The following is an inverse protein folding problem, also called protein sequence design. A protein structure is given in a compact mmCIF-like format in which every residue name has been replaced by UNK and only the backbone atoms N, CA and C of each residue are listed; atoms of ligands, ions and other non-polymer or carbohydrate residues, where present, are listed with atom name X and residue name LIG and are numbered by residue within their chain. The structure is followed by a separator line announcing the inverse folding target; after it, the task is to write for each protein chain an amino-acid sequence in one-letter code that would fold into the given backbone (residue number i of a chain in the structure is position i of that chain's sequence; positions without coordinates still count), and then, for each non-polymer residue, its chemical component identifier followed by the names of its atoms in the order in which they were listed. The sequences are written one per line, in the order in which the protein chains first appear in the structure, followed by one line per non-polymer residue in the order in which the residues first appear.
data_IF_195165073685
#
_entry.id   IF_195165073685
#
_cell.length_a   1.000
_cell.length_b   1.000
_cell.length_c   1.000
_cell.angle_alpha   90.00
_cell.angle_beta   90.00
_cell.angle_gamma   90.00
#
_symmetry.space_group_name_H-M   'P 1'
#
loop_
_entity.id
_entity.type
_entity.pdbx_description
1 polymer ?
#
# COMPACT_ATOMS: atom_id res chain seq x y z
N UNK A 1 -11.25 -4.62 -13.67
CA UNK A 1 -12.64 -5.37 -13.52
C UNK A 1 -12.49 -5.17 -11.69
N UNK A 2 -13.17 -3.88 -11.49
CA UNK A 2 -13.22 -2.88 -9.94
C UNK A 2 -14.02 -2.14 -10.07
N UNK A 3 -14.59 -2.60 -11.13
CA UNK A 3 -15.33 -0.54 -11.43
C UNK A 3 -16.72 -0.51 -10.88
N UNK A 4 -17.18 -1.06 -10.11
CA UNK A 4 -18.10 -1.46 -9.24
C UNK A 4 -18.05 -1.47 -7.58
N UNK A 5 -16.95 -1.48 -6.68
CA UNK A 5 -17.12 -1.66 -5.38
C UNK A 5 -16.37 -0.27 -4.69
N UNK A 6 -17.00 -0.19 -3.97
CA UNK A 6 -16.70 1.32 -2.82
C UNK A 6 -15.33 0.95 -2.47
N UNK A 7 -14.50 2.32 -3.10
CA UNK A 7 -13.06 1.34 -2.04
C UNK A 7 -13.17 3.25 -1.55
N UNK A 8 -12.22 3.33 -0.47
CA UNK A 8 -11.20 4.26 0.01
C UNK A 8 -10.37 4.52 -0.34
N UNK A 9 -10.22 5.77 -0.94
CA UNK A 9 -9.20 6.38 -1.50
C UNK A 9 -7.85 7.13 -0.73
N UNK A 10 -7.04 6.62 -0.26
CA UNK A 10 -6.03 6.86 0.39
C UNK A 10 -4.92 8.09 -0.36
N UNK A 11 -4.28 9.04 -0.11
CA UNK A 11 -3.15 9.82 -0.47
C UNK A 11 -2.15 10.04 0.54
N UNK A 12 -1.08 9.16 0.48
CA UNK A 12 0.40 9.50 1.22
C UNK A 12 1.44 10.40 0.08
N UNK A 13 1.77 11.59 0.77
CA UNK A 13 2.58 12.64 0.45
C UNK A 13 3.67 12.26 1.44
N UNK A 14 5.40 11.62 0.89
CA UNK A 14 6.92 12.28 1.61
C UNK A 14 7.63 12.79 0.83
N UNK A 15 8.04 14.09 1.07
CA UNK A 15 9.30 14.30 -0.10
C UNK A 15 8.61 14.82 -1.49
N UNK A 16 9.28 14.61 -2.22
CA UNK A 16 8.77 14.10 -3.88
C UNK A 16 8.48 13.13 -4.39
N UNK A 17 8.04 11.97 -3.37
CA UNK A 17 7.03 10.88 -3.74
C UNK A 17 5.75 10.95 -3.20
N UNK A 18 4.68 10.59 -4.35
CA UNK A 18 3.45 10.86 -3.86
C UNK A 18 2.87 9.13 -4.25
N UNK A 19 2.67 8.66 -2.93
CA UNK A 19 1.34 7.03 -3.04
C UNK A 19 -0.02 7.48 -2.88
N UNK A 20 -0.74 6.69 -3.72
CA UNK A 20 -1.90 7.18 -3.96
C UNK A 20 -2.53 5.46 -3.35
N UNK A 21 -3.30 5.03 -2.36
CA UNK A 21 -4.05 4.04 -2.00
C UNK A 21 -5.12 3.85 -1.93
N UNK A 22 -5.53 2.82 -2.77
CA UNK A 22 -6.84 2.36 -3.18
C UNK A 22 -7.30 1.40 -2.21
N UNK A 23 -8.27 1.14 -1.03
CA UNK A 23 -8.80 0.39 -0.28
C UNK A 23 -10.00 -0.39 -0.77
N UNK A 24 -10.28 -1.54 -1.06
CA UNK A 24 -11.73 -2.48 -1.53
C UNK A 24 -11.78 -3.26 -0.67
N UNK A 25 -13.03 -3.52 -0.15
CA UNK A 25 -13.18 -4.77 0.65
C UNK A 25 -13.30 -6.16 0.31
N UNK A 26 -12.06 -6.64 0.66
CA UNK A 26 -12.02 -8.04 -0.27
C UNK A 26 -11.15 -9.05 0.72
N UNK A 27 -10.11 -9.67 0.32
CA UNK A 27 -9.07 -11.03 0.95
C UNK A 27 -7.83 -10.44 1.53
N UNK A 28 -7.68 -9.04 1.88
CA UNK A 28 -6.57 -8.85 2.39
C UNK A 28 -4.75 -8.96 1.39
N UNK A 29 -4.98 -8.78 0.59
CA UNK A 29 -4.53 -8.54 -0.57
C UNK A 29 -4.08 -7.00 -0.85
N UNK A 30 -2.25 -6.95 -0.48
CA UNK A 30 -1.53 -6.28 -0.65
C UNK A 30 -0.70 -5.66 -2.26
N UNK A 31 -0.85 -5.22 -2.95
CA UNK A 31 -0.39 -4.55 -4.56
C UNK A 31 0.07 -3.51 -3.94
N UNK A 32 1.26 -3.31 -4.63
CA UNK A 32 1.99 -2.34 -4.81
C UNK A 32 2.55 -1.82 -6.19
N UNK A 33 2.22 -1.08 -7.25
CA UNK A 33 2.84 -0.28 -8.17
C UNK A 33 2.44 -1.71 -9.54
N UNK A 34 1.38 -2.40 -8.97
CA UNK A 34 0.71 -3.54 -10.29
C UNK A 34 1.97 -4.85 -9.28
N UNK A 35 2.95 -4.98 -8.45
CA UNK A 35 3.48 -5.59 -7.64
C UNK A 35 3.43 -6.25 -6.83
N UNK A 36 3.71 -7.54 -6.21
CA UNK A 36 3.28 -7.89 -4.99
C UNK A 36 4.45 -7.10 -3.81
N UNK A 37 3.83 -7.06 -2.70
CA UNK A 37 4.92 -6.34 -1.81
C UNK A 37 5.91 -7.06 -1.49
N UNK A 38 6.04 -8.38 -1.68
CA UNK A 38 7.50 -9.15 -1.76
C UNK A 38 8.43 -9.09 -3.08
N UNK A 39 7.74 -8.59 -4.27
CA UNK A 39 9.20 -8.38 -5.07
C UNK A 39 9.61 -6.36 -5.19
N UNK A 40 8.52 -5.81 -4.35
CA UNK A 40 8.68 -4.57 -4.53
C UNK A 40 9.61 -4.51 -3.05
N UNK A 41 9.82 -5.02 -2.46
CA UNK A 41 10.66 -4.49 -1.15
C UNK A 41 11.29 -5.69 -0.77
N UNK A 42 12.58 -5.96 -1.44
CA UNK A 42 13.14 -7.28 -0.83
C UNK A 42 13.93 -6.93 0.18
N UNK A 43 13.41 -5.94 1.06
CA UNK A 43 13.86 -5.65 2.37
C UNK A 43 12.77 -6.20 2.99
N UNK A 44 12.84 -7.00 4.37
CA UNK A 44 11.97 -7.64 5.35
C UNK A 44 11.61 -6.79 6.30
N UNK A 45 12.31 -5.69 6.41
CA UNK A 45 12.14 -4.08 7.24
C UNK A 45 10.96 -3.39 6.64
N UNK A 46 11.35 -3.12 5.64
CA UNK A 46 9.98 -2.76 4.83
C UNK A 46 8.78 -3.37 4.91
N UNK A 47 8.28 -4.32 4.33
CA UNK A 47 7.41 -5.31 4.80
C UNK A 47 7.18 -5.06 6.41
N UNK A 48 7.76 -5.41 6.92
CA UNK A 48 7.12 -4.76 8.65
C UNK A 48 6.66 -3.31 8.76
N UNK A 49 7.24 -2.69 8.22
CA UNK A 49 6.85 -0.78 8.04
C UNK A 49 5.42 -0.40 7.43
N UNK A 50 5.70 -1.50 6.34
CA UNK A 50 3.85 -1.27 5.60
C UNK A 50 3.01 -2.24 6.08
N UNK A 51 3.44 -3.42 6.39
CA UNK A 51 1.97 -3.98 7.73
C UNK A 51 2.18 -3.47 9.06
N UNK A 52 2.73 -2.64 9.86
CA UNK A 52 2.43 -2.09 10.94
C UNK A 52 0.94 -0.97 11.06
N UNK A 53 0.99 -0.16 10.23
CA UNK A 53 -0.44 0.35 10.12
C UNK A 53 -1.71 -0.63 9.91
N UNK A 54 -1.47 -1.52 9.07
CA UNK A 54 -2.64 -2.52 8.54
C UNK A 54 -2.87 -3.58 9.96
N UNK A 55 -1.83 -4.02 10.56
CA UNK A 55 -1.95 -4.33 12.04
C UNK A 55 -2.49 -3.98 12.69
N UNK A 56 -2.34 -2.68 12.89
CA UNK A 56 -2.42 -1.63 13.78
C UNK A 56 -4.20 -1.02 14.02
N UNK A 57 -4.81 -1.05 12.44
CA UNK A 57 -6.27 -1.04 12.19
C UNK A 57 -7.20 -1.93 12.44
N UNK A 58 -6.01 -3.08 12.56
CA UNK A 58 -6.87 -4.40 12.64
C UNK A 58 -7.74 -4.52 11.18
N UNK A 59 -7.20 -4.19 10.19
CA UNK A 59 -7.59 -4.15 8.39
C UNK A 59 -7.15 -5.82 8.27
N UNK A 60 -6.13 -6.81 9.00
CA UNK A 60 -5.70 -8.04 7.94
C UNK A 60 -6.61 -8.90 7.43
N UNK A 61 -6.74 -9.15 6.57
CA UNK A 61 -7.21 -9.73 5.66
C UNK A 61 -8.79 -9.82 4.79
N UNK A 62 -9.03 -8.29 5.78
CA UNK A 62 -11.25 -7.78 5.54
C UNK A 62 -10.35 -6.95 3.83
N UNK A 63 -9.40 -5.97 3.86
CA UNK A 63 -9.36 -5.34 2.70
C UNK A 63 -8.15 -5.47 1.51
N UNK A 64 -8.89 -5.22 0.52
CA UNK A 64 -7.76 -5.79 -0.43
C UNK A 64 -6.79 -3.89 -0.23
N UNK A 65 -5.51 -3.69 -1.06
CA UNK A 65 -4.99 -2.82 -0.80
C UNK A 65 -4.05 -2.52 -1.54
N UNK A 66 -4.38 -1.78 -2.81
CA UNK A 66 -3.86 -1.20 -3.81
C UNK A 66 -3.16 0.22 -4.03
N UNK A 67 -1.75 0.32 -3.76
CA UNK A 67 -1.32 1.29 -3.54
C UNK A 67 -0.12 1.73 -5.14
N UNK A 68 -0.34 3.14 -5.29
CA UNK A 68 0.59 3.33 -6.92
C UNK A 68 1.14 4.50 -6.25
N UNK A 69 2.49 4.27 -6.27
CA UNK A 69 3.63 5.75 -5.78
C UNK A 69 4.30 5.79 -7.40
N UNK A 70 4.28 7.20 -7.31
CA UNK A 70 5.15 7.86 -8.30
C UNK A 70 5.93 9.12 -7.60
N UNK A 71 7.10 8.98 -7.94
CA UNK A 71 8.21 9.84 -7.50
C UNK A 71 8.72 9.19 -5.93
N UNK A 72 10.06 10.04 -6.29
CA UNK A 72 11.37 9.85 -4.89
C UNK A 72 11.72 7.99 -5.27
N UNK A 73 13.11 7.55 -4.56
CA UNK A 73 13.82 6.81 -4.89
C UNK A 73 12.54 5.51 -3.36
N UNK A 74 13.32 4.08 -3.79
CA UNK A 74 12.64 2.73 -3.08
C UNK A 74 12.22 3.56 -1.69
N UNK A 75 13.09 4.24 -0.96
CA UNK A 75 12.92 4.53 0.80
C UNK A 75 11.51 5.56 0.95
N UNK A 76 11.48 6.28 0.03
CA UNK A 76 10.30 7.44 0.40
C UNK A 76 9.66 6.96 -0.05
N UNK A 77 9.29 5.58 -0.81
CA UNK A 77 7.90 5.82 -1.29
C UNK A 77 7.78 4.71 -0.21
N UNK A 78 8.35 3.91 0.54
CA UNK A 78 7.87 2.86 2.00
C UNK A 78 7.28 3.78 3.01
N UNK A 79 7.54 4.78 3.17
CA UNK A 79 6.84 5.37 4.03
C UNK A 79 5.91 7.16 3.78
N UNK A 80 5.74 7.04 2.84
CA UNK A 80 4.77 7.79 1.82
C UNK A 80 3.54 6.57 1.85
N UNK A 81 3.40 5.23 2.12
CA UNK A 81 2.95 4.16 2.25
C UNK A 81 1.45 4.45 3.59
N UNK A 82 2.45 4.76 4.52
CA UNK A 82 1.80 5.37 5.95
C UNK A 82 0.60 6.14 6.14
#
# INVERSE_FOLDING_TARGET
MYETKPYFYGTGRRKDSVARVRVYTGTGKITINDRDIDNYFGLETLKLIVRSPLVLLGLEGKYDVVVRVSGGGVSASCTSVL
#
